data_IF_810423064924
#
_entry.id   IF_810423064924
#
_cell.length_a   1.000
_cell.length_b   1.000
_cell.length_c   1.000
_cell.angle_alpha   90.00
_cell.angle_beta   90.00
_cell.angle_gamma   90.00
#
_symmetry.space_group_name_H-M   'P 1'
#
loop_
_entity.id
_entity.type
_entity.pdbx_description
1 polymer ?
#
# COMPACT_ATOMS: atom_id res chain seq x y z
N UNK A 1 -31.84 -59.70 -34.84
CA UNK A 1 -31.44 -59.14 -33.64
C UNK A 1 -30.37 -58.14 -33.92
N UNK A 2 -30.75 -56.84 -33.83
CA UNK A 2 -30.04 -56.03 -34.12
C UNK A 2 -29.44 -55.04 -32.95
N UNK A 3 -28.90 -55.07 -31.89
CA UNK A 3 -28.43 -54.15 -31.17
C UNK A 3 -27.66 -52.31 -30.93
N UNK A 4 -28.73 -51.57 -30.93
CA UNK A 4 -28.08 -50.14 -31.15
C UNK A 4 -26.91 -49.65 -29.78
N UNK A 5 -25.76 -49.87 -30.16
CA UNK A 5 -25.40 -48.98 -28.77
C UNK A 5 -25.28 -47.58 -28.83
N UNK A 6 -25.76 -47.37 -27.55
CA UNK A 6 -25.90 -46.09 -27.12
C UNK A 6 -24.90 -45.10 -26.75
N UNK A 7 -23.89 -44.74 -27.45
CA UNK A 7 -22.65 -44.04 -26.51
C UNK A 7 -23.00 -43.00 -26.22
N UNK A 8 -23.33 -42.70 -24.32
CA UNK A 8 -23.18 -41.78 -23.80
C UNK A 8 -21.35 -40.92 -23.30
N UNK A 9 -21.56 -39.92 -23.99
CA UNK A 9 -20.36 -39.07 -24.15
C UNK A 9 -20.55 -38.47 -23.18
N UNK A 10 -19.71 -38.53 -21.80
CA UNK A 10 -19.57 -37.87 -20.73
C UNK A 10 -18.50 -36.78 -20.87
N UNK A 11 -19.11 -35.26 -20.99
CA UNK A 11 -18.25 -34.02 -20.99
C UNK A 11 -17.86 -34.30 -19.32
N UNK A 12 -16.42 -34.20 -19.43
CA UNK A 12 -15.37 -34.14 -17.97
C UNK A 12 -14.96 -32.71 -18.17
N UNK A 13 -15.76 -31.80 -17.89
CA UNK A 13 -15.24 -30.41 -17.49
C UNK A 13 -13.76 -30.37 -15.98
N UNK A 14 -13.15 -30.55 -16.84
CA UNK A 14 -11.72 -29.90 -15.60
C UNK A 14 -12.15 -28.45 -15.34
N UNK A 15 -12.54 -28.51 -14.16
CA UNK A 15 -12.25 -27.16 -14.10
C UNK A 15 -10.60 -26.81 -13.06
N UNK A 16 -9.79 -26.42 -13.97
CA UNK A 16 -8.68 -25.62 -13.53
C UNK A 16 -9.01 -24.46 -12.41
N UNK A 17 -8.51 -24.77 -10.87
CA UNK A 17 -8.32 -23.99 -10.52
C UNK A 17 -7.52 -22.86 -10.23
N UNK A 18 -7.72 -21.64 -11.03
CA UNK A 18 -6.80 -20.95 -11.26
C UNK A 18 -6.07 -20.32 -9.42
N UNK A 19 -4.67 -20.60 -9.02
CA UNK A 19 -4.63 -19.17 -8.06
C UNK A 19 -4.26 -18.40 -8.54
N UNK A 20 -5.22 -17.25 -7.50
CA UNK A 20 -4.94 -16.00 -8.39
C UNK A 20 -3.87 -15.56 -6.98
N UNK A 21 -2.99 -14.74 -7.85
CA UNK A 21 -2.01 -13.62 -6.95
C UNK A 21 -2.38 -13.00 -6.80
N UNK A 22 -2.22 -12.55 -5.20
CA UNK A 22 -2.32 -10.79 -5.43
C UNK A 22 -1.48 -9.68 -6.24
N UNK A 23 -1.65 -9.19 -6.75
CA UNK A 23 -0.61 -8.06 -7.56
C UNK A 23 -0.59 -7.02 -6.92
N UNK A 24 1.21 -6.65 -6.38
CA UNK A 24 1.62 -5.11 -5.44
C UNK A 24 1.44 -4.35 -6.64
N UNK A 25 0.62 -3.31 -6.27
CA UNK A 25 -0.03 -2.01 -7.02
C UNK A 25 0.45 -0.92 -6.38
N UNK A 26 1.10 0.07 -6.90
CA UNK A 26 1.17 1.41 -6.34
C UNK A 26 -0.15 2.11 -5.95
N UNK A 27 -0.28 2.70 -4.65
CA UNK A 27 -1.30 3.22 -3.92
C UNK A 27 -1.33 4.62 -4.16
N UNK A 28 -0.89 5.65 -3.36
CA UNK A 28 -0.29 6.85 -3.06
C UNK A 28 1.44 6.80 -3.36
N UNK A 29 1.61 8.13 -3.86
CA UNK A 29 2.87 8.96 -4.28
C UNK A 29 2.97 9.86 -3.68
N UNK A 30 4.02 10.88 -3.18
CA UNK A 30 4.45 11.93 -3.29
C UNK A 30 6.07 11.74 -3.24
N UNK A 31 6.52 12.03 -4.52
CA UNK A 31 8.20 12.00 -5.07
C UNK A 31 8.21 13.18 -5.17
N UNK A 32 9.76 14.07 -3.98
CA UNK A 32 10.36 15.16 -4.60
C UNK A 32 11.72 14.98 -4.01
N UNK A 33 12.69 15.53 -4.65
CA UNK A 33 14.06 15.58 -3.70
C UNK A 33 14.45 17.06 -3.35
N UNK A 34 14.86 17.06 -1.78
CA UNK A 34 14.85 18.33 -1.23
C UNK A 34 16.04 18.16 -0.49
N UNK A 35 17.02 19.31 -0.36
CA UNK A 35 18.52 19.09 0.19
C UNK A 35 17.80 19.40 2.13
N UNK A 36 17.10 20.38 1.75
CA UNK A 36 16.12 20.34 3.56
C UNK A 36 15.56 18.90 3.54
N UNK A 37 15.53 18.94 4.91
CA UNK A 37 14.74 17.55 5.65
C UNK A 37 14.28 17.83 7.01
N UNK A 38 13.36 17.00 7.11
CA UNK A 38 12.59 16.79 8.97
C UNK A 38 13.65 15.27 9.25
N UNK A 39 13.88 15.52 10.68
CA UNK A 39 14.67 14.69 11.01
C UNK A 39 13.95 13.79 12.01
N UNK A 40 14.20 12.44 12.03
CA UNK A 40 13.37 11.27 12.75
C UNK A 40 14.80 10.67 13.85
N UNK A 41 14.27 10.93 15.25
CA UNK A 41 15.38 10.73 15.95
C UNK A 41 14.29 9.75 17.27
N UNK A 42 15.17 9.84 18.72
CA UNK A 42 14.87 9.44 19.63
C UNK A 42 14.05 9.62 20.35
N UNK A 43 14.29 11.07 19.94
CA UNK A 43 13.08 12.22 21.04
C UNK A 43 12.10 12.87 19.82
N UNK A 44 12.25 12.51 18.72
CA UNK A 44 11.30 12.98 17.40
C UNK A 44 11.24 12.15 16.29
N UNK A 45 9.99 12.29 16.04
CA UNK A 45 8.98 11.51 14.94
C UNK A 45 8.04 12.18 14.01
N UNK A 46 8.43 12.09 13.08
CA UNK A 46 8.33 12.37 11.35
C UNK A 46 7.33 11.81 10.83
N UNK A 47 6.37 12.20 10.16
CA UNK A 47 5.46 10.84 9.81
C UNK A 47 4.39 11.81 8.44
N UNK A 48 3.77 11.21 7.78
CA UNK A 48 2.75 11.57 6.91
C UNK A 48 1.49 10.97 6.67
N UNK A 49 0.41 11.79 6.81
CA UNK A 49 -0.86 10.78 6.04
C UNK A 49 -1.39 10.60 4.96
N UNK A 50 -1.80 9.73 4.79
CA UNK A 50 -2.25 9.40 3.47
C UNK A 50 -3.92 8.92 3.12
N UNK A 51 -4.59 9.46 2.06
CA UNK A 51 -6.03 8.46 2.33
C UNK A 51 -5.60 7.71 0.90
N UNK A 52 -5.95 6.26 1.29
CA UNK A 52 -5.76 5.01 0.66
C UNK A 52 -7.04 5.16 -0.48
N UNK A 53 -6.20 5.29 -1.67
CA UNK A 53 -6.85 4.84 -3.06
C UNK A 53 -7.58 3.47 -3.20
N UNK A 54 -6.96 2.60 -3.18
CA UNK A 54 -6.94 1.21 -3.96
C UNK A 54 -7.57 -0.11 -2.27
N UNK A 55 -8.41 -0.86 -2.86
CA UNK A 55 -8.86 -1.71 -1.53
C UNK A 55 -8.20 -2.84 -1.85
N UNK A 56 -7.39 -3.49 -0.67
CA UNK A 56 -6.70 -4.54 -0.36
C UNK A 56 -6.01 -4.96 0.32
N UNK A 57 -4.77 -5.19 1.06
CA UNK A 57 -3.92 -5.63 1.79
C UNK A 57 -2.73 -4.50 1.52
N UNK A 58 -2.48 -3.80 2.51
CA UNK A 58 -1.13 -2.42 2.82
C UNK A 58 0.27 -3.64 2.48
N UNK A 59 1.06 -3.52 1.82
CA UNK A 59 2.03 -3.99 1.64
C UNK A 59 3.31 -3.84 1.90
N UNK A 60 3.96 -2.34 1.49
CA UNK A 60 5.05 -1.65 1.61
C UNK A 60 4.89 -0.48 1.74
N UNK A 61 5.56 0.08 2.47
CA UNK A 61 6.09 2.01 2.22
C UNK A 61 7.04 1.96 1.97
N UNK A 62 7.50 2.50 1.00
CA UNK A 62 8.83 3.18 0.48
C UNK A 62 9.32 5.02 0.95
N UNK A 63 9.73 4.98 1.92
CA UNK A 63 10.32 6.35 2.38
C UNK A 63 11.73 6.91 2.04
N UNK A 64 11.44 7.99 1.32
CA UNK A 64 12.74 8.80 0.72
C UNK A 64 13.66 9.21 2.19
N UNK A 65 14.93 8.43 2.38
CA UNK A 65 15.75 8.89 3.18
C UNK A 65 17.03 8.90 3.21
N UNK A 66 17.94 9.30 4.25
CA UNK A 66 19.06 9.24 4.87
C UNK A 66 19.63 8.92 6.10
N UNK A 67 20.66 8.56 6.35
CA UNK A 67 20.87 8.13 7.65
C UNK A 67 21.96 9.23 7.46
N UNK A 68 22.15 9.82 8.84
CA UNK A 68 22.82 11.20 9.78
C UNK A 68 23.17 10.66 10.49
N UNK A 69 24.97 10.82 10.11
CA UNK A 69 25.78 10.30 11.27
C UNK A 69 26.71 10.79 12.21
N UNK A 70 26.41 12.61 11.89
CA UNK A 70 27.36 13.68 12.14
C UNK A 70 27.76 13.34 13.81
N UNK A 71 26.40 13.43 14.56
CA UNK A 71 26.40 13.17 15.97
C UNK A 71 26.59 11.70 16.28
N UNK A 72 26.56 10.28 15.84
CA UNK A 72 27.09 9.29 16.18
C UNK A 72 26.45 8.65 15.35
N UNK A 73 25.83 7.18 15.20
CA UNK A 73 24.75 6.42 14.17
C UNK A 73 23.45 6.36 15.13
N UNK A 74 22.16 6.58 14.45
CA UNK A 74 21.03 6.18 14.92
C UNK A 74 21.38 4.61 15.08
N UNK A 75 19.28 4.33 16.22
CA UNK A 75 19.59 2.83 16.21
C UNK A 75 18.79 2.51 14.93
N UNK A 76 17.89 1.18 15.07
CA UNK A 76 16.97 0.90 13.81
C UNK A 76 16.05 2.03 13.37
N UNK A 77 15.56 2.19 12.30
CA UNK A 77 14.54 2.95 11.67
C UNK A 77 13.39 1.81 11.96
N UNK A 78 11.81 2.79 12.49
CA UNK A 78 11.42 2.46 12.75
C UNK A 78 9.99 3.03 12.01
N UNK A 79 9.25 2.07 11.53
CA UNK A 79 8.32 3.13 10.72
C UNK A 79 7.12 1.84 11.53
N UNK A 80 6.11 3.08 11.87
CA UNK A 80 4.82 3.07 12.49
C UNK A 80 3.71 3.37 12.31
N UNK A 81 2.95 2.17 12.22
CA UNK A 81 1.28 3.04 11.02
C UNK A 81 0.43 3.32 12.06
N UNK A 82 -0.62 3.85 11.83
CA UNK A 82 -1.41 4.30 12.65
C UNK A 82 -3.22 4.96 12.14
N UNK A 83 -3.78 4.62 12.87
CA UNK A 83 -5.40 5.06 12.74
C UNK A 83 -5.17 6.52 12.50
N UNK A 84 -6.11 7.31 12.05
CA UNK A 84 -6.02 8.80 12.05
C UNK A 84 -7.58 9.52 12.86
N UNK A 85 -7.79 10.17 13.37
CA UNK A 85 -8.59 11.29 14.07
C UNK A 85 -8.40 12.54 13.44
N UNK A 86 -9.67 13.07 13.02
CA UNK A 86 -9.44 15.15 12.30
C UNK A 86 -8.16 14.56 11.72
N UNK A 87 -7.02 14.21 10.82
CA UNK A 87 -6.15 14.37 9.99
C UNK A 87 -4.98 14.05 10.85
N UNK A 88 -5.38 13.45 12.28
CA UNK A 88 -3.73 13.41 12.80
C UNK A 88 -3.53 11.65 13.46
N UNK A 89 -2.58 10.74 13.54
CA UNK A 89 -2.68 9.85 14.40
C UNK A 89 -2.62 9.90 15.63
N UNK A 90 -3.55 8.53 15.70
CA UNK A 90 -4.75 8.14 17.09
C UNK A 90 -4.49 7.41 17.73
N UNK A 91 -4.32 5.90 16.83
CA UNK A 91 -4.01 4.82 17.51
C UNK A 91 -3.42 4.14 16.70
N UNK A 92 -2.63 3.24 17.08
CA UNK A 92 -1.04 2.72 16.55
C UNK A 92 -1.90 0.89 16.17
N UNK A 93 -1.61 0.83 15.02
CA UNK A 93 -1.96 -0.05 14.28
C UNK A 93 -0.22 -1.23 13.70
N UNK A 94 0.99 -0.85 14.17
CA UNK A 94 2.05 -1.95 14.06
C UNK A 94 2.99 -1.13 14.01
N UNK A 95 4.49 -1.78 14.03
CA UNK A 95 5.35 -1.25 13.51
C UNK A 95 6.84 -1.97 12.50
N UNK A 96 7.46 -1.54 11.90
CA UNK A 96 8.67 -2.56 11.27
C UNK A 96 9.95 -2.01 11.29
N UNK A 97 10.93 -2.84 11.13
CA UNK A 97 12.35 -1.91 11.28
C UNK A 97 12.93 -2.00 10.18
N UNK A 98 14.10 -1.38 9.93
CA UNK A 98 15.18 -1.67 8.96
C UNK A 98 16.55 -1.49 9.98
N UNK A 99 17.52 -2.16 9.80
CA UNK A 99 19.05 -1.81 10.76
C UNK A 99 19.55 -0.80 9.85
N UNK A 100 20.22 0.25 10.57
CA UNK A 100 20.59 1.44 10.53
C UNK A 100 21.67 1.35 9.43
N UNK A 101 22.75 0.12 9.44
CA UNK A 101 23.82 -0.58 8.40
C UNK A 101 22.62 -0.54 6.67
N UNK A 102 21.52 -0.85 6.69
CA UNK A 102 21.33 -0.94 5.81
C UNK A 102 20.72 0.19 4.46
N UNK A 103 20.95 1.71 5.40
CA UNK A 103 20.45 2.70 5.30
C UNK A 103 21.68 4.07 4.63
N UNK A 104 21.57 4.26 4.08
CA UNK A 104 23.32 4.99 3.18
C UNK A 104 23.28 6.20 4.04
N UNK A 105 24.30 6.84 4.22
CA UNK A 105 24.49 7.88 4.80
C UNK A 105 25.05 8.69 3.56
N UNK A 106 25.15 8.66 2.66
CA UNK A 106 24.90 9.74 1.36
C UNK A 106 24.26 9.46 0.23
N UNK A 107 23.14 10.20 0.09
CA UNK A 107 22.33 10.43 -0.84
C UNK A 107 21.09 10.09 -0.10
N UNK A 108 19.93 10.61 -0.19
CA UNK A 108 18.80 10.19 -0.52
C UNK A 108 17.97 9.43 -1.34
N UNK A 109 17.36 8.06 -1.04
CA UNK A 109 17.24 7.18 -1.79
C UNK A 109 15.56 6.55 -0.81
N UNK A 110 14.94 5.82 -1.69
CA UNK A 110 13.53 5.18 -1.11
C UNK A 110 14.48 4.11 -0.39
N UNK A 111 14.04 3.71 0.86
CA UNK A 111 14.21 2.28 1.69
C UNK A 111 12.75 2.13 1.58
N UNK A 112 12.70 0.90 1.49
CA UNK A 112 11.44 -0.29 1.57
C UNK A 112 10.99 -0.64 2.99
N UNK A 113 9.85 0.02 3.80
CA UNK A 113 9.90 -1.38 5.35
C UNK A 113 8.23 -2.28 4.46
N UNK A 114 8.56 -3.08 4.64
CA UNK A 114 7.65 -4.40 4.58
C UNK A 114 6.92 -4.46 5.37
N UNK A 115 5.42 -4.08 5.47
CA UNK A 115 4.07 -4.06 6.38
C UNK A 115 3.47 -5.30 6.04
N UNK A 116 3.57 -6.07 4.63
CA UNK A 116 2.81 -6.94 4.87
C UNK A 116 2.50 -7.76 6.22
N UNK A 117 3.13 -8.03 6.87
CA UNK A 117 3.19 -9.38 7.92
C UNK A 117 2.25 -8.13 9.06
N UNK A 118 1.63 -6.82 9.13
CA UNK A 118 0.80 -6.33 9.80
C UNK A 118 -0.72 -6.64 9.24
N UNK A 119 -0.88 -7.00 8.02
CA UNK A 119 -2.50 -7.53 7.29
C UNK A 119 -3.32 -6.67 7.66
N UNK A 120 -2.89 -5.37 7.28
CA UNK A 120 -3.92 -3.54 7.13
C UNK A 120 -4.62 -4.16 6.27
N UNK A 121 -5.90 -4.08 6.23
CA UNK A 121 -6.53 -3.68 5.07
C UNK A 121 -6.60 -2.56 4.46
N UNK A 122 -6.45 -2.32 3.68
CA UNK A 122 -6.27 -0.85 3.30
C UNK A 122 -8.05 -0.89 2.44
N UNK A 123 -8.72 0.07 2.62
CA UNK A 123 -10.39 0.43 2.39
C UNK A 123 -10.30 1.57 1.80
N UNK A 124 -10.64 1.76 0.56
CA UNK A 124 -10.51 3.19 -0.41
C UNK A 124 -11.03 4.39 0.28
N UNK A 125 -10.61 5.49 0.78
CA UNK A 125 -11.15 6.80 1.53
C UNK A 125 -10.45 6.48 2.75
N UNK A 126 -10.33 5.44 3.36
CA UNK A 126 -9.60 5.66 4.56
C UNK A 126 -8.36 6.45 4.52
N UNK A 127 -8.48 7.24 5.66
CA UNK A 127 -7.04 8.26 6.19
C UNK A 127 -5.99 7.25 6.71
N UNK A 128 -4.76 7.13 6.65
CA UNK A 128 -3.74 6.14 7.72
C UNK A 128 -2.72 7.11 7.69
N UNK A 129 -1.88 7.29 8.84
CA UNK A 129 -0.88 7.83 9.19
C UNK A 129 0.45 6.54 9.18
N UNK A 130 1.40 6.78 8.30
CA UNK A 130 2.90 6.25 9.08
C UNK A 130 3.52 7.50 9.83
N UNK A 131 4.42 7.21 10.64
CA UNK A 131 5.61 7.70 11.61
C UNK A 131 7.44 6.68 11.52
N UNK A 132 7.69 7.54 11.71
CA UNK A 132 9.37 7.39 11.42
C UNK A 132 10.02 7.88 12.67
N UNK A 133 10.80 6.66 13.38
CA UNK A 133 11.44 7.16 14.74
C UNK A 133 12.71 6.22 14.69
N UNK A 134 13.27 6.51 15.91
CA UNK A 134 14.46 5.55 16.28
C UNK A 134 14.47 5.25 17.69
N UNK A 135 14.95 3.84 18.52
CA UNK A 135 14.46 3.65 19.66
C UNK A 135 16.17 4.01 20.67
N UNK A 136 17.10 4.15 19.77
CA UNK A 136 18.05 4.07 20.54
C UNK A 136 19.20 4.71 19.60
N UNK A 137 20.56 5.18 19.57
CA UNK A 137 21.70 5.44 19.05
C UNK A 137 21.41 7.92 19.15
N UNK A 138 22.57 8.09 18.36
CA UNK A 138 22.80 9.29 18.89
C UNK A 138 22.75 10.22 17.64
N UNK A 139 22.19 9.37 16.45
CA UNK A 139 22.06 9.80 15.27
C UNK A 139 20.67 10.09 14.90
N UNK A 140 20.63 10.70 13.24
CA UNK A 140 18.92 10.83 13.12
C UNK A 140 18.90 10.31 11.75
N UNK A 141 17.77 10.38 11.26
CA UNK A 141 17.21 10.16 10.32
C UNK A 141 16.65 11.05 8.97
N UNK A 142 17.04 11.55 8.34
CA UNK A 142 16.74 12.99 7.43
C UNK A 142 15.42 12.11 6.22
N UNK A 143 14.60 12.73 6.30
CA UNK A 143 13.54 12.73 4.99
C UNK A 143 13.49 14.10 4.82
N UNK A 144 14.00 14.11 3.33
CA UNK A 144 13.87 15.36 2.82
C UNK A 144 11.74 15.74 2.69
N UNK A 145 11.55 17.19 2.51
CA UNK A 145 10.46 17.56 2.55
C UNK A 145 10.06 18.96 1.83
N UNK A 146 9.12 19.00 1.18
CA UNK A 146 8.59 19.95 0.86
C UNK A 146 9.22 21.31 0.35
N UNK A 147 9.53 21.89 1.83
CA UNK A 147 9.91 23.46 2.18
C UNK A 147 8.60 24.27 1.79
N UNK A 148 8.29 24.55 2.88
CA UNK A 148 6.84 25.65 3.30
C UNK A 148 5.67 25.02 1.88
N UNK A 149 5.31 23.96 1.25
CA UNK A 149 4.76 24.39 0.28
C UNK A 149 3.45 22.68 0.96
N UNK A 150 2.54 22.47 0.67
CA UNK A 150 1.48 21.35 0.92
C UNK A 150 1.78 20.87 -0.86
N UNK A 151 2.25 19.71 -1.40
CA UNK A 151 2.64 19.11 -2.27
C UNK A 151 1.47 18.01 -2.65
N UNK A 152 0.70 17.52 -1.41
CA UNK A 152 0.45 16.33 -1.48
C UNK A 152 -1.14 16.61 -0.60
N UNK A 153 -1.91 16.65 -2.02
CA UNK A 153 -3.14 17.23 -1.73
C UNK A 153 -3.97 16.11 -0.22
N UNK A 154 -3.91 14.57 -0.62
CA UNK A 154 -4.66 13.66 -0.11
C UNK A 154 -3.88 13.27 1.34
N UNK A 155 -3.52 14.09 2.11
CA UNK A 155 -2.45 13.86 3.57
C UNK A 155 -2.27 15.04 4.07
N UNK A 156 -1.39 15.16 5.02
CA UNK A 156 -0.52 15.90 5.90
C UNK A 156 0.40 15.28 6.79
N UNK A 157 1.43 16.34 6.18
CA UNK A 157 3.03 15.71 7.17
C UNK A 157 2.94 15.95 8.39
N UNK A 158 3.04 15.15 9.75
CA UNK A 158 3.25 15.50 10.85
C UNK A 158 4.28 14.96 11.72
N UNK A 159 4.18 15.21 12.36
CA UNK A 159 5.34 15.24 13.70
C UNK A 159 4.91 15.17 15.24
N UNK A 160 6.06 14.80 15.87
CA UNK A 160 5.53 15.14 17.38
C UNK A 160 6.85 14.48 18.26
N UNK A 161 7.07 16.03 19.08
CA UNK A 161 8.55 15.52 19.66
C UNK A 161 7.76 15.24 21.44
N UNK A 162 9.01 13.92 21.50
CA UNK A 162 8.86 13.47 23.33
C UNK A 162 7.26 13.19 23.61
N UNK A 163 6.72 13.67 24.47
CA UNK A 163 5.51 13.48 25.11
C UNK A 163 4.08 14.04 24.47
N UNK A 164 4.71 15.10 23.94
CA UNK A 164 3.95 16.11 22.64
C UNK A 164 2.27 15.39 21.93
N UNK A 165 1.69 15.79 22.09
CA UNK A 165 0.29 15.57 20.84
C UNK A 165 1.22 15.43 19.49
N UNK A 166 0.40 14.83 18.30
CA UNK A 166 0.83 14.82 16.98
C UNK A 166 0.53 16.62 16.31
N UNK A 167 1.01 17.13 16.19
CA UNK A 167 0.89 18.70 15.10
C UNK A 167 0.81 18.26 13.74
N UNK A 168 -0.22 18.42 12.60
CA UNK A 168 0.33 19.09 11.91
C UNK A 168 1.03 19.76 10.76
N UNK A 169 1.96 19.83 9.93
CA UNK A 169 3.24 20.39 9.50
C UNK A 169 2.91 21.21 8.07
N UNK A 170 3.72 22.04 7.67
CA UNK A 170 3.05 22.90 6.39
C UNK A 170 4.08 22.36 5.61
N UNK A 171 4.54 21.16 5.22
CA UNK A 171 5.43 20.53 4.10
C UNK A 171 4.81 19.27 4.15
N UNK A 172 5.24 18.84 3.59
CA UNK A 172 5.36 17.19 3.23
C UNK A 172 6.53 16.52 3.12
N UNK A 173 6.34 14.72 3.04
CA UNK A 173 7.81 14.03 3.12
C UNK A 173 7.37 13.11 1.64
N UNK A 174 8.40 12.81 1.19
CA UNK A 174 8.76 11.97 -0.15
C UNK A 174 8.52 10.15 0.20
N UNK A 175 7.47 9.98 -0.47
CA UNK A 175 6.74 8.43 0.09
C UNK A 175 6.13 7.97 -1.01
N UNK A 176 6.09 6.46 -0.92
CA UNK A 176 4.77 5.86 -1.90
C UNK A 176 4.45 4.57 -0.65
N UNK A 177 3.23 4.16 -1.07
CA UNK A 177 2.46 3.23 -0.34
C UNK A 177 2.17 2.06 -1.20
N UNK A 178 2.15 0.93 -1.46
CA UNK A 178 1.75 -0.01 -2.34
C UNK A 178 1.02 -1.03 -1.36
N UNK A 179 -0.26 -1.50 -2.17
CA UNK A 179 -1.22 -2.17 -1.86
C UNK A 179 -1.40 -3.65 -2.89
N UNK A 180 -1.61 -4.81 -2.15
CA UNK A 180 -1.63 -6.11 -2.38
C UNK A 180 -3.17 -6.44 -3.29
N UNK A 181 -3.13 -6.28 -4.32
CA UNK A 181 -4.90 -6.18 -4.67
C UNK A 181 -5.09 -7.50 -5.53
N UNK A 182 -6.05 -7.85 -4.75
CA UNK A 182 -6.68 -9.52 -5.30
C UNK A 182 -6.73 -9.15 -7.28
N UNK A 183 -6.32 -10.27 -7.40
CA UNK A 183 -6.91 -10.06 -9.15
C UNK A 183 -8.43 -10.18 -9.52
N UNK A 184 -8.87 -9.19 -10.10
CA UNK A 184 -10.43 -9.68 -10.55
C UNK A 184 -10.65 -10.96 -10.90
N UNK A 185 -11.24 -11.73 -9.90
CA UNK A 185 -11.87 -13.34 -10.41
C UNK A 185 -12.00 -13.12 -11.46
N UNK A 186 -11.29 -14.07 -12.72
CA UNK A 186 -11.42 -14.05 -14.07
C UNK A 186 -12.92 -14.69 -14.39
N UNK A 187 -13.44 -15.48 -13.65
CA UNK A 187 -14.57 -16.10 -13.91
C UNK A 187 -16.04 -15.47 -13.81
N UNK A 188 -15.99 -14.18 -13.64
CA UNK A 188 -16.78 -12.80 -13.53
C UNK A 188 -17.09 -12.41 -15.18
N UNK A 189 -15.84 -12.25 -15.80
CA UNK A 189 -15.50 -11.88 -17.04
C UNK A 189 -16.04 -12.83 -17.75
N UNK A 190 -15.82 -14.12 -17.64
CA UNK A 190 -16.21 -15.07 -18.79
C UNK A 190 -18.29 -15.99 -18.17
N UNK A 191 -18.37 -15.26 -17.12
CA UNK A 191 -19.71 -15.33 -17.01
C UNK A 191 -20.82 -14.66 -17.56
N UNK A 192 -19.89 -13.53 -18.32
CA UNK A 192 -21.18 -12.37 -19.17
C UNK A 192 -21.36 -12.90 -20.29
N UNK A 193 -20.19 -13.86 -21.20
CA UNK A 193 -19.95 -13.67 -22.59
C UNK A 193 -20.65 -14.88 -22.24
N UNK A 194 -21.01 -16.03 -21.22
CA UNK A 194 -21.26 -17.30 -21.66
C UNK A 194 -23.25 -17.05 -21.67
N UNK A 195 -23.78 -16.10 -20.94
CA UNK A 195 -25.31 -15.53 -21.00
C UNK A 195 -26.12 -14.81 -22.25
N UNK A 196 -24.87 -13.91 -22.54
CA UNK A 196 -24.60 -13.51 -24.43
C UNK A 196 -24.90 -14.34 -25.47
N UNK A 197 -24.35 -16.02 -25.30
CA UNK A 197 -24.51 -16.79 -26.25
C UNK A 197 -25.55 -17.69 -26.18
N UNK A 198 -26.18 -17.96 -24.87
CA UNK A 198 -27.23 -18.82 -24.77
C UNK A 198 -28.69 -17.45 -25.25
N UNK A 199 -29.18 -16.53 -24.62
CA UNK A 199 -29.71 -15.33 -24.86
C UNK A 199 -29.83 -15.30 -26.41
N UNK A 200 -28.80 -14.94 -27.38
CA UNK A 200 -28.86 -15.04 -28.70
C UNK A 200 -29.26 -16.20 -29.16
N UNK A 201 -29.38 -18.05 -28.83
CA UNK A 201 -29.40 -18.82 -29.25
C UNK A 201 -31.37 -19.07 -29.14
N UNK A 202 -31.71 -18.67 -27.78
CA UNK A 202 -33.04 -18.56 -27.93
C UNK A 202 -34.29 -17.53 -28.65
N UNK A 203 -33.47 -16.25 -29.02
CA UNK A 203 -34.20 -15.41 -30.08
C UNK A 203 -33.94 -16.00 -31.39
N UNK A 204 -33.38 -16.69 -31.99
CA UNK A 204 -32.84 -17.31 -33.03
C UNK A 204 -34.11 -17.84 -33.54
N UNK A 205 -34.66 -19.16 -32.88
CA UNK A 205 -35.62 -19.99 -32.66
C UNK A 205 -37.14 -19.72 -32.79
N UNK A 206 -37.39 -18.67 -32.75
CA UNK A 206 -38.85 -17.67 -32.37
C UNK A 206 -39.00 -17.04 -33.82
N UNK A 207 -38.05 -16.80 -35.23
CA UNK A 207 -38.54 -16.38 -36.27
C UNK A 207 -39.38 -17.59 -37.61
N UNK A 208 -39.52 -18.56 -37.54
CA UNK A 208 -39.99 -19.28 -38.47
C UNK A 208 -41.86 -19.53 -37.77
N UNK A 209 -42.40 -19.06 -38.07
CA UNK A 209 -43.90 -19.27 -37.92
C UNK A 209 -44.90 -18.18 -38.20
N UNK A 210 -44.96 -18.00 -39.10
CA UNK A 210 -45.86 -17.03 -40.00
C UNK A 210 -45.87 -17.65 -41.74
#
# INVERSE_FOLDING_TARGET
MLYRQIVCSFLVVVFSSSVSHAMLVLDQENDFVSAVGSTASTTSRIGQTFTVGLAGSLDRIDLRMTRVNIFGDPGPAILTLHTTAAGLPSGELGSVQIPASMIATTGQAFVTFDVSSLGITAVPGQVLAFDLSTNSGTGVYAVPNSINVDNYANGTAVSKDFADPWQAQIYDHSFRTFVSVPEPNAFVCLGVIGLVIVGAKKLKKRRHSC
#
